data_IF_822700719192
#
_entry.id   IF_822700719192
#
_cell.length_a   1.000
_cell.length_b   1.000
_cell.length_c   1.000
_cell.angle_alpha   90.00
_cell.angle_beta   90.00
_cell.angle_gamma   90.00
#
_symmetry.space_group_name_H-M   'P 1'
#
loop_
_entity.id
_entity.type
_entity.pdbx_description
1 polymer ?
#
# COMPACT_ATOMS: atom_id res chain seq x y z
N UNK A 1 -8.93 37.03 -20.51
CA UNK A 1 -9.20 35.76 -20.40
C UNK A 1 -9.27 35.24 -18.93
N UNK A 2 -10.22 34.73 -18.33
CA UNK A 2 -10.48 34.07 -17.01
C UNK A 2 -9.30 32.99 -16.95
N UNK A 3 -8.10 33.12 -16.33
CA UNK A 3 -7.53 31.70 -15.86
C UNK A 3 -7.81 30.93 -15.36
N UNK A 4 -7.89 29.85 -16.43
CA UNK A 4 -8.28 28.00 -15.88
C UNK A 4 -7.79 28.07 -14.49
N UNK A 5 -8.59 27.60 -13.56
CA UNK A 5 -8.43 27.01 -12.71
C UNK A 5 -7.29 25.73 -12.18
N UNK A 6 -6.42 25.27 -11.67
CA UNK A 6 -5.81 24.19 -10.86
C UNK A 6 -6.77 23.13 -10.40
N UNK A 7 -6.62 22.09 -10.78
CA UNK A 7 -7.01 21.02 -10.14
C UNK A 7 -6.42 21.17 -8.67
N UNK A 8 -5.38 21.57 -8.27
CA UNK A 8 -5.71 21.76 -6.79
C UNK A 8 -6.78 23.18 -6.13
N UNK A 9 -6.99 24.43 -6.75
CA UNK A 9 -7.58 25.39 -6.61
C UNK A 9 -8.77 24.73 -6.94
N UNK A 10 -9.62 24.00 -7.82
CA UNK A 10 -10.72 23.30 -8.02
C UNK A 10 -11.11 22.41 -6.51
N UNK A 11 -10.20 21.62 -5.87
CA UNK A 11 -10.10 20.98 -5.08
C UNK A 11 -10.49 21.75 -3.37
N UNK A 12 -9.62 22.78 -3.51
CA UNK A 12 -10.08 23.53 -2.24
C UNK A 12 -11.47 24.24 -2.25
N UNK A 13 -11.70 24.69 -3.03
CA UNK A 13 -13.66 25.37 -3.89
C UNK A 13 -14.80 24.02 -2.88
N UNK A 14 -14.22 22.90 -2.98
CA UNK A 14 -15.20 21.74 -2.75
C UNK A 14 -16.55 22.11 -1.69
N UNK A 15 -15.68 23.17 -0.76
CA UNK A 15 -16.46 23.60 0.53
C UNK A 15 -17.11 24.86 0.16
N UNK A 16 -18.61 25.06 -0.03
CA UNK A 16 -18.81 26.11 0.14
C UNK A 16 -18.61 27.60 1.34
N UNK A 17 -18.03 28.96 1.23
CA UNK A 17 -18.25 29.83 2.52
C UNK A 17 -19.25 28.78 3.68
N UNK A 18 -20.27 28.61 3.46
CA UNK A 18 -21.37 27.96 4.59
C UNK A 18 -20.87 26.61 4.50
N UNK A 19 -19.79 25.91 4.24
CA UNK A 19 -19.28 24.37 4.81
C UNK A 19 -19.76 23.54 3.42
N UNK A 20 -21.23 23.53 2.82
CA UNK A 20 -21.38 22.59 2.19
C UNK A 20 -20.80 22.09 1.27
N UNK A 21 -20.70 20.74 1.02
CA UNK A 21 -19.67 20.05 -0.15
C UNK A 21 -20.13 20.51 -1.39
N UNK A 22 -19.65 20.62 -2.13
CA UNK A 22 -19.83 20.85 -3.69
C UNK A 22 -19.09 19.97 -4.31
N UNK A 23 -19.81 18.88 -4.36
CA UNK A 23 -19.78 17.85 -5.39
C UNK A 23 -18.87 17.78 -6.53
N UNK A 24 -19.72 18.57 -6.99
CA UNK A 24 -18.90 18.78 -8.54
C UNK A 24 -18.06 19.78 -9.14
N UNK A 25 -17.36 20.14 -7.98
CA UNK A 25 -16.21 20.96 -8.15
C UNK A 25 -15.13 19.86 -7.49
N UNK A 26 -15.57 18.82 -6.58
CA UNK A 26 -14.61 17.82 -6.07
C UNK A 26 -14.48 16.79 -7.72
N UNK A 27 -15.24 16.74 -8.46
CA UNK A 27 -15.45 15.91 -10.04
C UNK A 27 -14.57 16.57 -11.08
N UNK A 28 -14.76 18.14 -10.79
CA UNK A 28 -14.05 18.51 -11.65
C UNK A 28 -12.72 18.74 -11.23
N UNK A 29 -11.97 18.67 -10.20
CA UNK A 29 -10.65 18.51 -9.84
C UNK A 29 -9.77 17.08 -9.96
N UNK A 30 -10.62 16.31 -10.00
CA UNK A 30 -10.40 14.83 -10.06
C UNK A 30 -10.46 14.56 -12.13
N UNK A 31 -11.58 15.15 -12.61
CA UNK A 31 -10.76 15.42 -14.30
C UNK A 31 -9.75 16.05 -14.50
N UNK A 32 -9.34 17.12 -13.95
CA UNK A 32 -8.42 18.21 -14.37
C UNK A 32 -7.28 17.65 -13.28
N UNK A 33 -6.84 17.04 -12.71
CA UNK A 33 -5.87 15.89 -12.26
C UNK A 33 -5.55 15.68 -13.36
N UNK A 34 -6.83 14.28 -13.50
CA UNK A 34 -6.35 13.52 -14.69
C UNK A 34 -5.55 14.46 -16.46
N UNK A 35 -6.20 14.93 -16.45
CA UNK A 35 -5.64 15.76 -18.09
C UNK A 35 -4.09 16.61 -17.63
N UNK A 36 -4.40 17.06 -16.75
CA UNK A 36 -2.91 18.16 -16.41
C UNK A 36 -2.04 17.20 -16.18
N UNK A 37 -1.82 16.38 -15.30
CA UNK A 37 -1.10 15.46 -14.58
C UNK A 37 -0.83 13.92 -14.47
N UNK A 38 -1.81 13.31 -14.61
CA UNK A 38 -1.75 11.68 -15.21
C UNK A 38 -1.70 11.28 -16.07
N UNK A 39 -2.43 11.84 -16.72
CA UNK A 39 -2.01 11.21 -18.17
C UNK A 39 -1.02 11.80 -18.89
N UNK A 40 -0.46 13.05 -18.56
CA UNK A 40 0.54 13.53 -18.94
C UNK A 40 2.47 12.77 -18.71
N UNK A 41 1.64 12.01 -17.50
CA UNK A 41 3.10 11.49 -16.98
C UNK A 41 2.80 10.03 -17.20
N UNK A 42 1.35 9.50 -18.01
CA UNK A 42 1.46 8.05 -18.29
C UNK A 42 2.08 7.74 -19.42
N UNK A 43 3.15 6.21 -19.35
CA UNK A 43 3.18 5.81 -19.82
C UNK A 43 2.22 4.81 -20.90
N UNK A 44 2.14 5.12 -21.97
CA UNK A 44 0.67 4.90 -23.20
C UNK A 44 1.68 3.24 -24.08
N UNK A 45 1.01 2.21 -23.75
CA UNK A 45 1.11 1.05 -24.52
C UNK A 45 -0.19 0.86 -25.73
N UNK A 46 0.31 0.65 -26.72
CA UNK A 46 -0.54 0.51 -27.93
C UNK A 46 -1.42 -0.95 -27.71
N UNK A 47 -1.12 -1.60 -27.26
CA UNK A 47 -2.50 -2.47 -26.22
C UNK A 47 -1.50 -3.52 -24.86
N UNK A 48 -2.99 -4.41 -24.86
CA UNK A 48 -2.50 -4.86 -23.21
C UNK A 48 -1.72 -5.88 -23.32
N UNK A 49 -0.98 -6.51 -24.92
CA UNK A 49 -0.11 -7.43 -24.86
C UNK A 49 1.34 -6.99 -24.82
N UNK A 50 1.55 -6.13 -25.20
CA UNK A 50 2.54 -5.24 -25.56
C UNK A 50 2.95 -4.36 -23.62
N UNK A 51 1.32 -3.98 -23.23
CA UNK A 51 2.24 -3.51 -21.64
C UNK A 51 2.51 -5.15 -20.97
N UNK A 52 1.85 -5.52 -21.11
CA UNK A 52 2.27 -6.81 -19.87
C UNK A 52 3.65 -7.68 -20.50
N UNK A 53 4.04 -7.24 -21.77
CA UNK A 53 5.15 -8.00 -22.09
C UNK A 53 6.25 -7.15 -21.60
N UNK A 54 6.14 -5.75 -21.76
CA UNK A 54 7.01 -4.51 -21.08
C UNK A 54 7.13 -4.92 -19.77
N UNK A 55 6.25 -4.51 -19.12
CA UNK A 55 5.93 -4.80 -17.61
C UNK A 55 6.84 -6.12 -17.07
N UNK A 56 6.73 -7.14 -17.77
CA UNK A 56 7.79 -8.76 -17.53
C UNK A 56 9.03 -8.33 -17.87
N UNK A 57 9.43 -7.96 -19.32
CA UNK A 57 10.93 -7.96 -19.69
C UNK A 57 11.48 -6.60 -18.68
N UNK A 58 11.16 -5.67 -18.49
CA UNK A 58 11.73 -4.77 -17.30
C UNK A 58 11.62 -5.28 -15.86
N UNK A 59 11.31 -6.04 -15.22
CA UNK A 59 11.28 -6.78 -14.19
C UNK A 59 9.87 -5.95 -13.27
N UNK A 60 9.46 -5.48 -13.59
CA UNK A 60 7.87 -4.73 -13.08
C UNK A 60 7.14 -5.74 -12.11
N UNK A 61 6.78 -6.81 -13.40
CA UNK A 61 5.56 -7.49 -12.62
C UNK A 61 6.26 -9.56 -12.64
N UNK A 62 5.25 -9.56 -11.82
CA UNK A 62 6.42 -11.51 -11.35
C UNK A 62 6.13 -12.18 -12.49
N UNK A 63 7.38 -12.89 -13.28
CA UNK A 63 6.98 -13.81 -14.29
C UNK A 63 6.35 -15.27 -13.67
N UNK A 64 6.60 -15.19 -12.43
CA UNK A 64 5.78 -16.45 -12.07
C UNK A 64 4.66 -16.56 -11.76
N UNK A 65 4.14 -15.45 -11.59
CA UNK A 65 2.47 -15.16 -11.18
C UNK A 65 1.82 -15.34 -12.74
N UNK A 66 2.62 -14.67 -13.64
CA UNK A 66 1.91 -14.59 -15.32
C UNK A 66 2.11 -15.62 -15.99
N UNK A 67 3.34 -16.99 -15.30
CA UNK A 67 3.39 -17.80 -16.28
C UNK A 67 2.02 -18.88 -15.83
N UNK A 68 1.11 -18.40 -14.93
CA UNK A 68 0.30 -19.20 -13.97
C UNK A 68 -1.20 -19.47 -15.11
N UNK A 69 -1.08 -18.32 -16.13
CA UNK A 69 -2.06 -18.02 -16.20
C UNK A 69 -1.63 -17.75 -18.04
N UNK A 70 -3.07 -18.14 -18.82
CA UNK A 70 -2.93 -17.96 -20.22
C UNK A 70 -3.25 -16.66 -20.99
N UNK A 71 -2.14 -15.89 -21.85
CA UNK A 71 -2.50 -14.64 -22.15
C UNK A 71 -4.33 -14.31 -22.21
N UNK A 72 -5.12 -14.77 -22.56
CA UNK A 72 -6.52 -14.59 -23.08
C UNK A 72 -7.00 -14.98 -21.91
N UNK A 73 -6.56 -15.19 -20.57
CA UNK A 73 -7.07 -15.42 -18.75
C UNK A 73 -7.01 -13.83 -18.26
N UNK A 74 -5.62 -13.92 -18.87
CA UNK A 74 -5.63 -12.31 -18.20
C UNK A 74 -5.88 -11.27 -18.60
N UNK A 75 -6.49 -11.31 -20.17
CA UNK A 75 -7.23 -10.57 -21.25
C UNK A 75 -8.67 -10.80 -20.53
N UNK A 76 -9.00 -11.23 -19.40
CA UNK A 76 -10.21 -11.49 -19.39
C UNK A 76 -10.33 -10.62 -18.04
N UNK A 77 -9.02 -10.57 -17.10
CA UNK A 77 -9.65 -10.15 -15.65
C UNK A 77 -9.29 -8.30 -15.85
N UNK A 78 -8.68 -8.54 -17.24
CA UNK A 78 -8.40 -6.82 -17.62
C UNK A 78 -9.23 -6.16 -17.90
N UNK A 79 -10.18 -6.94 -19.16
CA UNK A 79 -11.29 -6.27 -19.56
C UNK A 79 -12.22 -6.74 -18.50
N UNK A 80 -12.64 -7.25 -17.38
CA UNK A 80 -13.43 -6.96 -16.65
C UNK A 80 -13.55 -5.89 -15.79
N UNK A 81 -11.92 -5.41 -15.18
CA UNK A 81 -11.75 -4.41 -14.02
C UNK A 81 -12.30 -3.12 -15.33
N UNK A 82 -11.63 -2.75 -16.44
CA UNK A 82 -12.58 -1.68 -17.23
C UNK A 82 -13.62 -2.03 -17.27
N UNK A 83 -14.30 -2.80 -17.53
CA UNK A 83 -15.81 -2.69 -17.90
C UNK A 83 -16.89 -2.11 -16.49
N UNK A 84 -15.93 -1.95 -15.71
CA UNK A 84 -16.65 -0.97 -14.23
C UNK A 84 -16.90 0.53 -14.80
N UNK A 85 -15.79 1.25 -15.67
CA UNK A 85 -15.75 2.53 -15.72
C UNK A 85 -15.35 2.79 -14.23
N UNK A 86 -14.32 2.24 -13.50
CA UNK A 86 -14.09 3.28 -12.18
C UNK A 86 -13.79 4.78 -12.27
N UNK A 87 -14.14 5.35 -11.56
CA UNK A 87 -14.09 6.78 -11.27
C UNK A 87 -13.79 7.13 -10.32
N UNK A 88 -12.42 7.90 -9.75
CA UNK A 88 -12.29 8.67 -8.73
C UNK A 88 -13.46 8.81 -7.97
N UNK A 89 -14.05 8.99 -6.68
CA UNK A 89 -14.87 10.08 -6.06
C UNK A 89 -14.54 11.27 -5.52
N UNK A 90 -13.17 11.36 -4.96
CA UNK A 90 -12.52 12.87 -4.98
C UNK A 90 -11.23 12.76 -5.59
N UNK A 91 -10.69 14.02 -5.57
CA UNK A 91 -8.96 14.48 -5.68
C UNK A 91 -8.57 13.94 -5.00
N UNK A 92 -8.37 13.83 -3.28
CA UNK A 92 -7.57 12.92 -2.60
C UNK A 92 -7.48 11.59 -3.01
N UNK A 93 -8.75 10.95 -3.29
CA UNK A 93 -8.63 9.06 -3.42
C UNK A 93 -7.42 9.05 -4.80
N UNK A 94 -8.18 10.04 -5.36
CA UNK A 94 -7.14 10.01 -6.94
C UNK A 94 -5.82 10.36 -6.82
N UNK A 95 -5.50 11.35 -5.95
CA UNK A 95 -4.09 11.47 -5.77
C UNK A 95 -3.32 10.69 -5.00
N UNK A 96 -4.30 10.07 -3.89
CA UNK A 96 -3.49 8.82 -3.05
C UNK A 96 -3.14 7.65 -3.43
N UNK A 97 -3.90 7.46 -4.52
CA UNK A 97 -4.08 5.91 -5.46
C UNK A 97 -2.39 6.62 -6.12
N UNK A 98 -2.27 7.46 -7.21
CA UNK A 98 -1.23 7.84 -7.77
C UNK A 98 -0.17 8.12 -7.02
N UNK A 99 0.07 8.88 -6.09
CA UNK A 99 1.15 9.50 -5.30
C UNK A 99 1.89 7.70 -4.51
N UNK A 100 1.15 6.89 -3.70
CA UNK A 100 1.19 5.59 -3.40
C UNK A 100 1.26 4.36 -3.29
N UNK A 101 0.01 4.06 -4.51
CA UNK A 101 0.21 2.61 -4.98
C UNK A 101 0.31 2.29 -6.91
N UNK A 102 0.19 3.13 -7.36
CA UNK A 102 0.42 2.98 -8.52
C UNK A 102 1.88 2.78 -9.39
N UNK A 103 2.27 1.70 -9.89
CA UNK A 103 3.53 1.61 -10.52
C UNK A 103 3.64 2.39 -11.11
N UNK A 104 5.28 2.38 -10.53
CA UNK A 104 5.85 3.64 -11.24
C UNK A 104 7.14 3.35 -12.00
N UNK A 105 7.76 3.90 -13.14
CA UNK A 105 8.99 4.02 -13.74
C UNK A 105 10.05 3.82 -12.66
N UNK A 106 11.33 2.90 -13.08
CA UNK A 106 12.50 2.73 -11.91
C UNK A 106 12.88 4.45 -11.46
N UNK A 107 12.74 5.18 -12.36
CA UNK A 107 12.52 6.75 -12.19
C UNK A 107 12.06 7.26 -11.28
N UNK A 108 10.81 7.15 -11.28
CA UNK A 108 9.45 7.93 -10.33
C UNK A 108 8.92 8.40 -11.13
N UNK A 109 8.90 9.01 -12.40
CA UNK A 109 8.89 9.94 -13.11
C UNK A 109 7.55 9.54 -14.08
N UNK A 110 7.65 8.74 -14.68
CA UNK A 110 6.14 7.84 -14.82
C UNK A 110 5.05 7.03 -14.37
N UNK A 111 3.95 7.03 -14.36
CA UNK A 111 2.89 5.88 -13.96
C UNK A 111 3.32 4.43 -15.25
N UNK A 112 3.45 3.68 -14.84
CA UNK A 112 2.97 2.66 -15.72
C UNK A 112 1.58 2.00 -15.48
N UNK A 113 0.65 2.12 -13.93
CA UNK A 113 -0.56 1.53 -13.94
C UNK A 113 -1.40 2.40 -13.43
N UNK A 114 -2.80 1.81 -14.22
CA UNK A 114 -4.01 2.74 -13.91
C UNK A 114 -4.76 2.24 -12.67
N UNK A 115 -5.89 2.37 -12.09
CA UNK A 115 -6.44 1.82 -11.14
C UNK A 115 -6.39 0.53 -11.24
N UNK A 116 -7.51 0.56 -12.53
CA UNK A 116 -7.93 -1.04 -13.02
C UNK A 116 -6.41 -2.39 -13.54
N UNK A 117 -5.43 -1.71 -13.44
CA UNK A 117 -4.54 -2.45 -14.15
C UNK A 117 -4.18 -3.01 -12.80
N UNK A 118 -3.51 -1.96 -11.57
CA UNK A 118 -3.92 -2.23 -10.85
C UNK A 118 -4.15 -3.45 -9.75
N UNK A 119 -5.49 -3.10 -9.83
CA UNK A 119 -6.57 -4.25 -9.42
C UNK A 119 -6.85 -5.55 -9.67
N UNK A 120 -6.36 -5.79 -11.36
CA UNK A 120 -6.10 -6.93 -12.12
C UNK A 120 -5.17 -7.19 -11.79
N UNK A 121 -3.75 -7.10 -11.43
CA UNK A 121 -2.85 -8.00 -11.39
C UNK A 121 -2.79 -8.33 -9.29
N UNK A 122 -3.55 -7.82 -8.58
CA UNK A 122 -3.86 -8.55 -7.42
C UNK A 122 -4.92 -9.51 -7.44
N UNK A 123 -5.73 -9.22 -8.15
CA UNK A 123 -6.97 -10.29 -8.43
C UNK A 123 -6.26 -11.25 -9.31
N UNK A 124 -5.30 -11.60 -10.32
CA UNK A 124 -4.66 -12.57 -10.44
C UNK A 124 -3.63 -13.19 -9.36
N UNK A 125 -3.14 -12.47 -8.77
CA UNK A 125 -2.50 -13.08 -7.55
C UNK A 125 -2.95 -13.65 -6.80
N UNK A 126 -4.70 -13.12 -6.13
CA UNK A 126 -5.02 -13.75 -5.49
C UNK A 126 -5.96 -15.20 -5.74
N UNK A 127 -6.14 -15.49 -7.52
CA UNK A 127 -6.50 -16.32 -8.43
C UNK A 127 -5.25 -16.99 -8.32
N UNK A 128 -4.45 -17.24 -7.93
CA UNK A 128 -2.80 -17.88 -8.41
C UNK A 128 -3.10 -19.15 -9.29
N UNK A 129 -3.52 -18.74 -10.55
CA UNK A 129 -3.61 -19.67 -11.51
C UNK A 129 -4.81 -20.18 -12.08
N UNK A 130 -6.13 -19.54 -11.41
CA UNK A 130 -7.77 -19.54 -11.67
C UNK A 130 -8.25 -18.87 -11.76
N UNK A 131 -8.28 -18.46 -13.00
CA UNK A 131 -9.06 -17.39 -13.63
C UNK A 131 -10.40 -17.27 -13.18
N UNK A 132 -11.61 -17.69 -12.54
CA UNK A 132 -12.65 -18.18 -12.39
C UNK A 132 -12.63 -17.24 -10.88
N UNK A 133 -11.53 -17.84 -10.51
CA UNK A 133 -11.53 -17.04 -8.69
C UNK A 133 -10.90 -15.64 -8.90
N UNK A 134 -9.68 -15.42 -9.93
CA UNK A 134 -9.61 -14.00 -10.26
C UNK A 134 -10.40 -13.04 -10.62
N UNK A 135 -11.80 -13.97 -11.54
CA UNK A 135 -13.11 -13.03 -11.75
C UNK A 135 -13.68 -12.40 -10.56
N UNK A 136 -13.89 -13.38 -9.70
CA UNK A 136 -14.52 -13.11 -8.45
C UNK A 136 -13.85 -11.77 -7.43
N UNK A 137 -12.80 -12.21 -7.04
CA UNK A 137 -11.88 -11.02 -6.94
C UNK A 137 -11.84 -9.60 -7.51
N UNK A 138 -11.65 -9.78 -8.95
CA UNK A 138 -12.02 -8.63 -9.32
C UNK A 138 -13.14 -7.97 -9.40
N UNK A 139 -14.04 -8.83 -9.41
CA UNK A 139 -15.48 -8.08 -9.20
C UNK A 139 -15.64 -7.71 -7.63
N UNK A 140 -15.24 -8.07 -6.72
CA UNK A 140 -15.13 -7.28 -5.07
C UNK A 140 -14.42 -6.00 -4.99
N UNK A 141 -13.56 -6.36 -5.76
CA UNK A 141 -12.18 -4.92 -5.64
C UNK A 141 -12.83 -3.87 -6.39
N UNK A 142 -13.09 -4.11 -8.05
CA UNK A 142 -13.78 -3.10 -8.50
C UNK A 142 -15.07 -2.41 -8.16
N UNK A 143 -15.78 -3.32 -7.34
CA UNK A 143 -17.11 -2.90 -6.82
C UNK A 143 -17.05 -1.93 -5.22
N UNK A 144 -15.77 -2.52 -4.91
CA UNK A 144 -15.29 -1.95 -3.87
C UNK A 144 -15.60 -2.84 -2.03
N UNK A 145 -16.20 -3.53 -2.23
CA UNK A 145 -16.88 -4.67 -1.39
C UNK A 145 -15.96 -4.81 -0.48
N UNK A 146 -14.69 -5.52 -1.10
CA UNK A 146 -13.16 -5.97 -0.19
C UNK A 146 -12.13 -5.04 -0.86
N UNK A 147 -11.54 -4.30 -0.07
CA UNK A 147 -10.14 -3.39 -0.22
C UNK A 147 -9.10 -4.10 0.77
N UNK A 148 -7.88 -4.89 -0.02
CA UNK A 148 -6.78 -5.62 0.51
C UNK A 148 -6.18 -4.44 1.65
N UNK A 149 -5.47 -4.99 2.49
CA UNK A 149 -4.28 -4.15 3.03
C UNK A 149 -3.50 -3.57 2.27
N UNK A 150 -3.00 -2.11 2.33
CA UNK A 150 -2.09 -1.32 1.95
C UNK A 150 -0.45 -2.39 1.32
N UNK A 151 0.10 -3.28 1.94
CA UNK A 151 1.09 -3.81 1.36
C UNK A 151 0.80 -4.83 0.49
N UNK A 152 -0.45 -5.61 0.30
CA UNK A 152 -0.94 -6.43 -0.86
C UNK A 152 -1.36 -5.46 -1.63
N UNK A 153 -1.87 -4.19 -1.79
CA UNK A 153 -2.18 -3.32 -2.93
C UNK A 153 -0.62 -2.92 -3.61
N UNK A 154 0.19 -3.18 -2.94
CA UNK A 154 1.32 -2.67 -3.30
C UNK A 154 2.11 -3.68 -3.79
N UNK A 155 2.36 -4.69 -2.83
CA UNK A 155 3.54 -5.86 -3.55
C UNK A 155 2.68 -6.78 -4.66
N UNK A 156 1.12 -6.85 -4.16
CA UNK A 156 0.45 -8.56 -5.14
C UNK A 156 1.36 -7.87 -6.69
N UNK A 157 2.14 -9.51 -7.14
CA UNK A 157 1.95 -9.59 -8.64
C UNK A 157 3.33 -9.11 -8.74
N UNK A 158 4.35 -8.29 -8.28
CA UNK A 158 5.51 -7.31 -8.86
C UNK A 158 6.45 -7.78 -8.49
N UNK A 159 7.57 -7.97 -9.10
CA UNK A 159 8.78 -9.05 -9.24
C UNK A 159 9.21 -8.42 -8.58
N UNK A 160 9.63 -7.52 -7.36
CA UNK A 160 10.33 -7.19 -6.56
C UNK A 160 8.83 -7.08 -5.29
N UNK A 161 8.25 -7.98 -5.17
CA UNK A 161 7.55 -7.58 -3.78
C UNK A 161 8.34 -7.33 -2.73
N UNK A 162 7.39 -6.51 -1.78
CA UNK A 162 7.67 -6.85 -0.49
C UNK A 162 6.88 -7.98 0.57
N UNK A 163 6.89 -7.71 1.69
CA UNK A 163 6.17 -8.32 2.63
C UNK A 163 4.76 -8.17 2.27
N UNK A 164 3.74 -9.40 2.49
CA UNK A 164 2.27 -8.61 2.57
C UNK A 164 1.70 -8.24 3.89
N UNK A 165 2.27 -8.34 4.52
CA UNK A 165 2.04 -8.11 6.03
C UNK A 165 2.29 -6.33 6.86
N UNK A 166 1.25 -5.86 7.28
CA UNK A 166 1.32 -4.80 7.50
C UNK A 166 1.98 -4.50 9.13
N UNK A 167 1.52 -5.55 9.87
CA UNK A 167 1.80 -5.22 11.15
C UNK A 167 2.13 -6.84 11.83
N UNK A 168 2.52 -6.24 13.34
CA UNK A 168 3.56 -7.29 13.68
C UNK A 168 3.67 -7.39 15.12
N UNK A 169 2.95 -8.54 16.05
CA UNK A 169 2.59 -8.06 17.35
C UNK A 169 3.91 -9.28 17.84
N UNK A 170 4.30 -8.74 18.79
CA UNK A 170 6.12 -9.41 20.00
C UNK A 170 5.13 -9.64 21.31
N UNK A 171 5.65 -10.42 22.16
CA UNK A 171 5.17 -10.41 23.40
C UNK A 171 7.17 -10.43 23.83
N UNK A 172 7.31 -10.05 24.83
CA UNK A 172 8.20 -10.50 25.96
C UNK A 172 8.20 -10.88 26.79
N UNK A 173 9.25 -11.82 27.66
CA UNK A 173 9.00 -12.10 29.02
C UNK A 173 9.60 -11.45 29.91
N UNK A 174 10.12 -11.69 31.12
CA UNK A 174 10.50 -10.06 31.91
C UNK A 174 12.30 -10.58 32.05
N UNK A 175 13.27 -11.29 31.55
CA UNK A 175 14.17 -11.58 31.54
C UNK A 175 15.06 -10.27 30.51
N UNK A 176 16.15 -9.90 30.74
CA UNK A 176 17.24 -9.33 29.81
C UNK A 176 17.32 -10.01 29.03
N UNK A 177 17.29 -11.35 28.53
CA UNK A 177 17.73 -12.16 27.61
C UNK A 177 16.59 -12.26 26.65
N UNK A 178 14.98 -11.72 26.90
CA UNK A 178 13.71 -11.75 26.19
C UNK A 178 13.38 -10.24 25.93
N UNK A 179 14.04 -9.82 26.81
CA UNK A 179 13.98 -8.21 26.17
C UNK A 179 15.08 -7.41 25.33
N UNK A 180 15.71 -8.15 25.08
CA UNK A 180 17.29 -7.82 24.12
C UNK A 180 16.80 -8.72 22.86
N UNK A 181 16.03 -10.37 22.90
CA UNK A 181 15.78 -10.45 21.89
C UNK A 181 14.46 -10.17 21.18
N UNK A 182 13.58 -9.52 22.11
CA UNK A 182 12.27 -8.89 21.66
C UNK A 182 12.70 -7.45 20.93
N UNK A 183 13.90 -6.80 21.08
CA UNK A 183 14.66 -5.46 20.70
C UNK A 183 14.80 -5.68 19.16
N UNK A 184 15.90 -7.03 19.23
CA UNK A 184 16.41 -7.20 18.14
C UNK A 184 15.35 -7.92 16.93
N UNK A 185 14.77 -8.41 17.42
CA UNK A 185 13.54 -9.01 16.38
C UNK A 185 12.53 -8.00 16.19
N UNK A 186 11.97 -6.88 16.97
CA UNK A 186 11.48 -5.65 16.32
C UNK A 186 11.55 -4.91 15.23
N UNK A 187 13.53 -4.60 15.30
CA UNK A 187 14.65 -4.48 14.69
C UNK A 187 14.25 -5.00 13.04
N UNK A 188 14.29 -6.69 13.24
CA UNK A 188 13.88 -7.16 11.75
C UNK A 188 13.09 -6.99 11.33
N UNK A 189 11.88 -7.44 11.98
CA UNK A 189 10.74 -7.37 11.66
C UNK A 189 9.87 -5.36 10.92
N UNK A 190 10.85 -4.53 11.32
CA UNK A 190 10.83 -3.24 11.20
C UNK A 190 11.20 -2.74 10.13
N UNK A 191 12.33 -3.48 9.63
CA UNK A 191 13.03 -3.23 8.32
C UNK A 191 12.18 -3.85 7.31
N UNK A 192 11.22 -5.07 7.46
CA UNK A 192 10.63 -5.29 6.28
C UNK A 192 9.10 -4.25 6.01
N UNK A 193 9.12 -3.20 6.58
CA UNK A 193 8.17 -2.15 6.45
C UNK A 193 6.95 -2.18 7.30
N UNK A 194 6.48 -3.68 8.22
CA UNK A 194 5.47 -3.62 8.63
C UNK A 194 5.36 -2.95 10.31
N UNK A 195 4.90 -2.14 10.98
CA UNK A 195 4.06 -1.24 11.82
C UNK A 195 4.68 -2.84 13.28
N UNK A 196 4.94 -2.03 14.21
CA UNK A 196 5.45 -3.29 15.67
C UNK A 196 4.37 -2.95 16.05
N UNK A 197 4.12 -3.71 16.90
CA UNK A 197 3.40 -3.43 18.58
C UNK A 197 3.94 -4.82 19.27
N UNK A 198 4.49 -4.34 20.94
CA UNK A 198 4.85 -4.97 21.63
C UNK A 198 4.07 -4.83 22.76
N UNK A 199 3.85 -6.32 23.26
CA UNK A 199 3.52 -6.85 24.72
C UNK A 199 3.90 -6.41 25.62
N UNK A 200 3.96 -5.83 26.49
CA UNK A 200 5.10 -5.54 27.93
C UNK A 200 4.37 -5.66 28.91
N UNK A 201 3.52 -6.45 28.93
CA UNK A 201 2.09 -7.23 30.44
C UNK A 201 3.15 -7.71 31.10
N UNK A 202 4.13 -8.85 30.63
CA UNK A 202 4.89 -9.42 31.34
C UNK A 202 5.76 -8.99 32.50
N UNK A 203 6.18 -7.91 31.85
CA UNK A 203 6.91 -7.08 32.78
C UNK A 203 6.80 -6.58 34.27
N UNK A 204 7.63 -6.86 34.94
CA UNK A 204 8.10 -6.39 36.16
C UNK A 204 7.58 -5.14 36.77
N UNK A 205 6.74 -4.79 37.64
CA UNK A 205 6.41 -3.33 37.89
C UNK A 205 8.07 -2.87 38.41
N UNK A 206 7.72 -1.13 38.73
CA UNK A 206 8.72 -0.39 39.08
C UNK A 206 8.66 -0.90 41.00
N UNK A 207 10.62 -0.96 41.25
CA UNK A 207 10.72 -1.04 42.55
C UNK A 207 10.14 -2.64 42.90
N UNK A 208 10.20 -3.61 41.86
CA UNK A 208 9.86 -5.14 42.45
C UNK A 208 11.18 -5.06 42.47
N UNK A 209 11.33 -6.88 43.02
CA UNK A 209 13.03 -7.25 43.06
C UNK A 209 13.46 -8.13 42.05
N UNK A 210 14.92 -7.74 41.87
CA UNK A 210 15.55 -8.47 41.21
C UNK A 210 16.29 -9.76 41.11
N UNK A 211 15.67 -10.69 41.35
CA UNK A 211 15.70 -12.32 41.38
C UNK A 211 17.46 -12.51 41.73
N UNK A 212 18.16 -12.46 43.14
CA UNK A 212 19.56 -12.81 43.39
C UNK A 212 20.12 -11.16 43.64
N UNK A 213 19.85 -9.92 43.51
CA UNK A 213 20.25 -8.64 44.13
C UNK A 213 19.45 -7.66 44.97
N UNK A 214 19.72 -7.33 45.57
CA UNK A 214 19.17 -6.04 46.21
C UNK A 214 18.68 -4.97 45.67
N UNK A 215 18.92 -4.96 44.54
CA UNK A 215 18.62 -3.73 43.95
C UNK A 215 17.24 -3.84 43.01
N UNK A 216 16.42 -3.04 42.88
CA UNK A 216 15.04 -3.01 42.36
C UNK A 216 15.41 -2.68 41.09
N UNK A 217 14.04 -3.07 40.25
CA UNK A 217 13.88 -2.75 38.84
C UNK A 217 13.22 -1.36 38.58
N UNK A 218 13.92 -0.79 37.52
CA UNK A 218 13.14 0.24 37.08
C UNK A 218 12.20 0.56 36.34
N UNK A 219 11.18 -0.48 36.30
CA UNK A 219 10.24 -0.99 35.16
C UNK A 219 9.85 -0.90 34.31
N UNK A 220 8.97 -0.76 33.47
CA UNK A 220 8.22 -0.82 32.03
C UNK A 220 9.04 0.01 31.26
N UNK A 221 9.22 1.74 31.82
CA UNK A 221 9.21 3.19 31.01
C UNK A 221 10.70 2.81 30.36
N UNK A 222 11.63 2.64 31.10
CA UNK A 222 12.86 2.69 30.33
C UNK A 222 12.98 1.48 29.09
N UNK A 223 12.41 0.27 29.54
CA UNK A 223 12.35 -0.50 28.20
C UNK A 223 11.44 0.39 27.35
N UNK A 224 10.56 1.13 26.92
CA UNK A 224 9.99 1.47 26.34
C UNK A 224 10.32 2.73 25.62
N UNK A 225 10.96 3.69 26.30
CA UNK A 225 12.15 4.34 25.99
C UNK A 225 13.25 3.82 24.85
N UNK A 226 13.71 2.79 25.04
CA UNK A 226 14.94 1.96 24.45
C UNK A 226 14.41 1.80 23.16
N UNK A 227 13.09 1.10 23.58
CA UNK A 227 12.56 0.50 22.07
C UNK A 227 12.12 1.65 21.38
N UNK A 228 11.13 2.72 21.46
CA UNK A 228 11.04 3.84 20.90
C UNK A 228 12.69 4.30 20.12
N UNK A 229 13.43 4.52 20.74
CA UNK A 229 15.13 5.34 20.28
C UNK A 229 15.34 3.75 18.80
N UNK A 230 15.12 2.74 19.59
CA UNK A 230 15.70 1.71 18.92
C UNK A 230 15.35 1.68 17.30
N UNK A 231 13.94 1.54 17.63
CA UNK A 231 13.03 1.75 15.81
C UNK A 231 13.38 3.12 15.46
N UNK A 232 13.54 4.33 15.84
CA UNK A 232 13.79 5.48 14.83
C UNK A 232 14.96 5.99 13.47
N UNK A 233 16.00 4.85 13.59
CA UNK A 233 17.13 4.71 13.04
C UNK A 233 16.61 3.84 11.85
N UNK A 234 15.83 2.97 12.12
CA UNK A 234 15.03 2.10 10.89
C UNK A 234 13.80 2.49 10.31
N UNK A 235 14.63 2.84 8.91
CA UNK A 235 13.56 3.33 7.47
C UNK A 235 12.73 2.28 7.38
N UNK A 236 11.77 2.48 7.65
CA UNK A 236 10.67 1.71 7.35
C UNK A 236 10.20 1.90 5.64
N UNK A 237 10.83 1.44 4.54
CA UNK A 237 10.35 1.15 2.75
C UNK A 237 10.02 2.52 2.82
#
# INVERSE_FOLDING_TARGET
>A
MVKEKSHVELNNEVLSPQGQLQIEKDKQAVKKYFVDYVNMNMVWFHDLKEKIKYLLDNRYYSQELFNKYKFSEVKKVFKRAYSYKFRFPSYMSAKKFYDSYALKTHDNKHFLERYEDRLSVVALFFGNGDVNEALKYIDLLMSQQYQPATPTMLNAGLFKAGEMVSCFLIETGDSLNDINMMNSTARQLSKLGGGISINLTKTRAKNEDLMGNDNKTMGVVPIMKNLDQSQRHINQG
#
